data_IF_702221048833
#
_entry.id   IF_702221048833
#
_cell.length_a   1.000
_cell.length_b   1.000
_cell.length_c   1.000
_cell.angle_alpha   90.00
_cell.angle_beta   90.00
_cell.angle_gamma   90.00
#
_symmetry.space_group_name_H-M   'P 1'
#
loop_
_entity.id
_entity.type
_entity.pdbx_description
1 polymer ?
#
# COMPACT_ATOMS: atom_id res chain seq x y z
N UNK A 1 -25.48 16.38 -9.09
CA UNK A 1 -24.76 15.21 -8.90
C UNK A 1 -23.01 15.10 -8.49
N UNK A 2 -22.87 14.28 -7.57
CA UNK A 2 -22.11 14.52 -6.64
C UNK A 2 -21.14 13.57 -7.17
N UNK A 3 -20.08 14.14 -8.22
CA UNK A 3 -18.95 13.07 -9.12
C UNK A 3 -17.85 12.10 -7.27
N UNK A 4 -18.31 10.79 -8.04
CA UNK A 4 -16.34 10.80 -7.09
C UNK A 4 -15.17 11.37 -7.16
N UNK A 5 -15.09 12.23 -8.02
CA UNK A 5 -13.53 13.18 -7.95
C UNK A 5 -13.66 13.87 -7.06
N UNK A 6 -14.54 14.61 -6.37
CA UNK A 6 -14.29 15.39 -5.24
C UNK A 6 -14.13 14.28 -4.14
N UNK A 7 -14.54 13.10 -3.57
CA UNK A 7 -13.91 12.48 -2.57
C UNK A 7 -12.50 11.84 -2.74
N UNK A 8 -12.12 11.68 -4.10
CA UNK A 8 -11.20 11.32 -3.58
C UNK A 8 -10.02 12.08 -3.83
N UNK A 9 -10.21 13.29 -4.49
CA UNK A 9 -9.58 14.54 -4.35
C UNK A 9 -9.22 15.11 -2.96
N UNK A 10 -10.02 15.13 -2.35
CA UNK A 10 -9.97 15.44 -0.52
C UNK A 10 -9.11 14.39 0.43
N UNK A 11 -9.25 13.02 -0.42
CA UNK A 11 -8.16 11.80 0.11
C UNK A 11 -7.13 12.07 -0.25
N UNK A 12 -7.10 11.84 -1.56
CA UNK A 12 -5.39 12.15 -1.76
C UNK A 12 -5.23 13.77 -1.43
N UNK A 13 -5.48 14.78 -1.31
CA UNK A 13 -4.71 15.65 -0.09
C UNK A 13 -4.31 15.28 0.88
N UNK A 14 -5.19 14.54 1.06
CA UNK A 14 -4.59 14.13 2.98
C UNK A 14 -3.52 13.25 2.98
N UNK A 15 -2.54 12.80 2.15
CA UNK A 15 -1.53 12.08 1.87
C UNK A 15 -0.33 12.81 2.20
N UNK A 16 -0.53 13.73 3.25
CA UNK A 16 0.67 14.59 4.05
C UNK A 16 1.16 14.22 5.41
N UNK A 17 1.07 12.30 5.37
CA UNK A 17 1.20 11.64 6.66
C UNK A 17 2.18 10.37 6.66
N UNK A 18 3.01 9.94 6.85
CA UNK A 18 3.78 8.68 6.69
C UNK A 18 2.39 7.94 7.24
N UNK A 19 2.61 6.76 6.09
CA UNK A 19 1.94 5.77 6.95
C UNK A 19 1.00 5.35 5.75
N UNK A 20 0.63 6.42 4.70
CA UNK A 20 -0.37 6.29 4.32
C UNK A 20 0.07 6.54 2.11
N UNK A 21 -0.07 5.11 1.38
CA UNK A 21 0.57 5.14 0.19
C UNK A 21 -1.08 4.74 -0.80
N UNK A 22 -0.76 5.29 -2.00
CA UNK A 22 -1.86 4.82 -2.77
C UNK A 22 -1.70 3.86 -3.59
N UNK A 23 -2.70 2.51 -3.66
CA UNK A 23 -2.37 1.58 -4.35
C UNK A 23 -3.33 1.43 -5.61
N UNK A 24 -3.27 0.45 -6.59
CA UNK A 24 -4.01 0.74 -7.59
C UNK A 24 -4.56 -0.97 -7.43
N UNK A 25 -5.97 -1.18 -7.79
CA UNK A 25 -6.53 -2.43 -7.85
C UNK A 25 -7.58 -2.73 -9.43
N UNK A 26 -7.81 -3.80 -9.87
CA UNK A 26 -8.20 -3.79 -10.55
C UNK A 26 -9.61 -4.84 -10.19
N UNK A 27 -11.33 -4.45 -10.89
CA UNK A 27 -12.03 -5.34 -10.75
C UNK A 27 -13.19 -5.27 -11.65
N UNK A 28 -14.18 -6.10 -11.11
CA UNK A 28 -15.02 -6.44 -12.59
C UNK A 28 -15.54 -5.26 -14.07
N UNK A 29 -15.81 -3.92 -13.00
CA UNK A 29 -15.92 -2.65 -13.86
C UNK A 29 -14.60 -1.75 -14.00
N UNK A 30 -13.39 -2.53 -14.09
CA UNK A 30 -12.51 -1.89 -14.08
C UNK A 30 -11.28 -1.42 -13.43
N UNK A 31 -10.16 -0.32 -13.37
CA UNK A 31 -9.32 -0.18 -12.10
C UNK A 31 -10.00 0.72 -11.48
N UNK A 32 -9.16 0.58 -10.47
CA UNK A 32 -9.54 1.60 -8.57
C UNK A 32 -8.11 2.04 -8.25
N UNK A 33 -8.52 3.31 -7.56
CA UNK A 33 -7.26 3.45 -6.46
C UNK A 33 -7.79 2.99 -5.31
N UNK A 34 -7.16 2.75 -4.56
CA UNK A 34 -6.98 2.43 -3.05
C UNK A 34 -5.75 2.54 -2.61
N UNK A 35 -6.41 3.46 -0.73
CA UNK A 35 -5.37 3.83 -0.17
C UNK A 35 -5.62 3.19 1.04
N UNK A 36 -4.08 3.03 1.96
CA UNK A 36 -3.08 2.03 1.91
C UNK A 36 -2.90 2.78 3.27
N UNK A 37 -3.37 2.84 4.56
CA UNK A 37 -3.05 3.61 6.07
C UNK A 37 -2.45 2.17 6.69
N UNK A 38 -1.53 2.75 7.47
CA UNK A 38 -0.83 2.07 8.43
C UNK A 38 -0.84 3.25 9.76
N UNK A 39 -0.66 2.37 10.95
CA UNK A 39 -0.56 2.76 12.59
C UNK A 39 -0.34 1.83 13.29
N UNK A 40 1.18 2.55 13.86
CA UNK A 40 1.37 2.08 15.11
C UNK A 40 1.24 2.30 16.31
N UNK A 41 1.33 1.67 17.37
CA UNK A 41 0.58 2.01 19.01
C UNK A 41 1.58 1.11 20.00
N UNK A 42 1.86 1.45 20.95
CA UNK A 42 2.11 0.86 21.86
C UNK A 42 1.59 -0.69 22.39
N UNK A 43 1.79 -1.42 22.55
CA UNK A 43 1.54 -2.61 22.47
C UNK A 43 2.13 -4.26 22.54
N UNK A 44 1.44 -5.30 22.11
CA UNK A 44 2.37 -6.77 22.45
C UNK A 44 2.79 -7.38 21.13
N UNK A 45 2.64 -6.85 20.23
CA UNK A 45 3.13 -7.37 18.60
C UNK A 45 2.38 -7.98 17.77
N UNK A 46 0.42 -6.96 17.92
CA UNK A 46 -0.09 -7.58 17.23
C UNK A 46 0.30 -7.07 16.21
N UNK A 47 -0.66 -7.74 15.01
CA UNK A 47 -1.24 -7.31 13.22
C UNK A 47 -2.36 -7.04 13.34
N UNK A 48 -3.29 -5.89 13.37
CA UNK A 48 -4.75 -5.92 12.84
C UNK A 48 -4.65 -5.39 11.37
N UNK A 49 -5.75 -6.22 10.91
CA UNK A 49 -5.88 -5.77 9.11
C UNK A 49 -7.32 -5.45 9.08
N UNK A 50 -7.82 -4.53 8.60
CA UNK A 50 -9.09 -3.86 8.51
C UNK A 50 -8.81 -3.27 7.54
N UNK A 51 -10.38 -3.26 6.46
CA UNK A 51 -10.79 -2.82 5.35
C UNK A 51 -11.64 -4.06 4.04
N UNK A 52 -12.28 -4.98 5.01
CA UNK A 52 -12.62 -6.42 4.01
C UNK A 52 -11.97 -6.61 3.41
N UNK A 53 -11.11 -7.13 3.86
CA UNK A 53 -9.55 -8.01 2.91
C UNK A 53 -9.69 -9.22 2.96
N UNK A 54 -9.19 -9.82 1.48
CA UNK A 54 -9.88 -11.41 1.56
C UNK A 54 -8.23 -11.70 2.57
N UNK A 55 -8.19 -12.89 2.18
CA UNK A 55 -7.16 -13.93 2.75
C UNK A 55 -5.88 -13.97 1.79
N UNK A 56 -5.71 -13.80 0.12
CA UNK A 56 -4.87 -13.83 -0.23
C UNK A 56 -3.91 -11.80 0.32
N UNK A 57 -4.77 -11.28 0.06
CA UNK A 57 -4.04 -9.71 0.76
C UNK A 57 -3.88 -9.52 2.10
N UNK A 58 -4.31 -10.18 3.06
CA UNK A 58 -4.19 -10.38 4.33
C UNK A 58 -2.91 -11.00 4.62
N UNK A 59 -2.67 -11.92 3.78
CA UNK A 59 -0.76 -13.12 3.49
C UNK A 59 0.10 -11.95 3.00
N UNK A 60 -0.08 -11.22 2.00
CA UNK A 60 0.62 -10.03 1.37
C UNK A 60 0.92 -9.50 2.81
N UNK A 61 -0.14 -8.98 3.45
CA UNK A 61 0.14 -7.94 4.60
C UNK A 61 1.38 -8.79 5.67
N UNK A 62 1.12 -9.50 5.88
CA UNK A 62 2.47 -10.66 6.74
C UNK A 62 3.34 -10.35 6.05
N UNK A 63 3.72 -11.09 4.81
CA UNK A 63 4.75 -11.06 3.87
C UNK A 63 5.54 -9.72 4.15
N UNK A 64 5.07 -8.76 3.63
CA UNK A 64 5.42 -7.31 3.69
C UNK A 64 6.02 -7.06 5.33
N UNK A 65 5.07 -7.23 6.30
CA UNK A 65 5.59 -7.14 7.55
C UNK A 65 6.88 -8.07 7.96
N UNK A 66 7.59 -9.41 7.66
CA UNK A 66 8.16 -10.33 8.01
C UNK A 66 9.25 -9.55 7.00
N UNK A 67 9.07 -9.03 5.80
CA UNK A 67 10.64 -8.55 4.89
C UNK A 67 11.37 -7.63 5.81
N UNK A 68 10.08 -6.63 6.19
CA UNK A 68 10.74 -5.53 6.93
C UNK A 68 11.21 -5.86 8.09
N UNK A 69 10.56 -6.52 9.14
CA UNK A 69 11.29 -7.35 10.66
C UNK A 69 12.69 -7.88 9.92
N UNK A 70 13.00 -8.33 9.02
CA UNK A 70 14.20 -9.39 8.27
C UNK A 70 15.38 -8.06 7.81
N UNK A 71 15.12 -6.79 7.04
CA UNK A 71 15.60 -5.98 7.05
C UNK A 71 15.53 -4.42 7.04
N UNK A 72 15.19 -4.61 8.69
CA UNK A 72 15.34 -3.19 9.12
C UNK A 72 16.40 -2.28 8.24
N UNK A 73 17.71 -2.84 8.80
CA UNK A 73 18.44 -2.05 8.14
C UNK A 73 18.77 -1.09 6.68
N UNK A 74 18.71 -2.26 5.80
CA UNK A 74 18.95 -1.67 4.52
C UNK A 74 17.66 -0.66 4.46
N UNK A 75 16.28 -1.41 5.01
CA UNK A 75 14.70 -0.06 4.50
C UNK A 75 15.88 1.42 5.74
N UNK A 76 16.47 1.36 5.94
CA UNK A 76 16.56 2.84 7.00
C UNK A 76 15.77 2.62 8.17
N UNK A 77 15.39 1.77 8.98
CA UNK A 77 14.26 1.83 9.83
C UNK A 77 15.89 1.59 11.27
N UNK A 78 14.86 2.70 11.83
CA UNK A 78 16.31 3.08 13.24
C UNK A 78 15.85 1.87 13.61
N UNK A 79 17.58 1.76 14.43
CA UNK A 79 18.17 0.18 15.04
C UNK A 79 17.18 0.02 16.33
N UNK A 80 16.38 -1.09 15.96
CA UNK A 80 16.34 -2.00 17.08
C UNK A 80 14.71 -1.69 17.59
N UNK A 81 13.90 -1.49 16.39
CA UNK A 81 12.50 -1.61 16.70
C UNK A 81 12.38 -2.85 17.21
N UNK A 82 11.51 -2.45 18.37
CA UNK A 82 11.58 -4.27 18.83
C UNK A 82 9.70 -4.27 18.54
N UNK A 83 9.65 -4.84 17.70
CA UNK A 83 8.09 -5.08 17.32
C UNK A 83 7.20 -6.12 18.02
N UNK A 84 7.39 -6.56 19.43
CA UNK A 84 7.19 -7.49 20.17
C UNK A 84 6.25 -6.10 21.10
N UNK A 85 7.08 -5.08 21.04
CA UNK A 85 6.27 -3.60 21.49
C UNK A 85 4.89 -2.94 21.50
N UNK A 86 5.26 -3.34 20.04
CA UNK A 86 4.09 -2.41 19.32
C UNK A 86 2.99 -3.58 18.89
N UNK A 87 1.78 -2.22 18.58
CA UNK A 87 1.01 -3.02 18.04
C UNK A 87 0.68 -2.29 16.67
N UNK A 88 0.73 -3.15 14.94
CA UNK A 88 0.49 -2.20 14.18
C UNK A 88 -0.92 -2.53 13.23
N UNK A 89 -1.65 -1.65 13.10
CA UNK A 89 -2.94 -1.65 12.11
C UNK A 89 -2.62 -1.20 10.33
N UNK A 90 -2.95 -1.93 9.75
CA UNK A 90 -3.14 -1.81 8.31
C UNK A 90 -4.52 -1.53 8.04
N UNK A 91 -5.17 -0.51 7.64
CA UNK A 91 -6.65 -0.45 6.96
C UNK A 91 -6.31 -0.13 5.48
N UNK A 92 -7.60 -0.66 5.09
CA UNK A 92 -7.84 -0.43 3.50
C UNK A 92 -8.93 0.23 3.50
N UNK A 93 -9.67 1.46 3.23
CA UNK A 93 -10.57 1.94 3.39
C UNK A 93 -11.08 1.76 1.84
N UNK A 94 -12.27 1.71 1.80
CA UNK A 94 -13.79 1.93 1.98
C UNK A 94 -14.05 0.15 2.40
N UNK A 95 -14.50 0.13 3.82
CA UNK A 95 -14.59 -1.28 4.53
C UNK A 95 -15.65 -1.77 4.29
N UNK A 96 -16.47 -1.11 3.25
CA UNK A 96 -17.88 -2.04 2.87
C UNK A 96 -17.32 -3.21 1.33
N UNK A 97 -16.46 -2.14 0.76
CA UNK A 97 -15.81 -3.13 -0.64
C UNK A 97 -15.15 -4.11 -0.37
N UNK A 98 -15.58 -5.18 -0.64
CA UNK A 98 -14.50 -6.19 -0.76
C UNK A 98 -13.46 -5.91 -1.53
N UNK A 99 -11.69 -6.44 -1.09
CA UNK A 99 -10.75 -6.68 -2.03
C UNK A 99 -9.84 -7.69 -1.24
N UNK A 100 -9.50 -8.21 -2.66
CA UNK A 100 -8.38 -9.19 -2.60
C UNK A 100 -7.46 -9.31 -3.19
N UNK A 101 -6.91 -10.46 -3.22
CA UNK A 101 -5.17 -10.56 -4.35
C UNK A 101 -3.84 -9.97 -3.45
N UNK A 102 -2.37 -10.51 -4.55
CA UNK A 102 -1.47 -10.14 -3.63
C UNK A 102 -0.91 -8.87 -4.29
N UNK A 103 -1.22 -8.21 -5.41
CA UNK A 103 -1.46 -6.60 -6.01
C UNK A 103 -1.06 -5.89 -4.87
N UNK A 104 -1.35 -5.43 -4.02
CA UNK A 104 -1.54 -4.65 -3.09
C UNK A 104 -0.10 -5.02 -1.90
N UNK A 105 0.84 -5.97 -2.64
CA UNK A 105 1.86 -6.21 -1.50
C UNK A 105 2.86 -5.38 -1.49
N UNK A 106 3.14 -4.90 -2.46
CA UNK A 106 4.32 -3.45 -2.81
C UNK A 106 3.94 -2.06 -1.99
N UNK A 107 2.45 -1.88 -1.97
CA UNK A 107 1.89 -0.85 -1.21
C UNK A 107 1.52 -0.69 -0.05
N UNK A 108 1.22 -1.89 0.52
CA UNK A 108 1.54 -2.28 2.00
C UNK A 108 2.69 -2.45 2.63
N UNK A 109 3.61 -2.69 1.84
CA UNK A 109 5.21 -2.89 2.51
C UNK A 109 6.01 -1.31 2.68
N UNK A 110 5.43 -0.39 1.75
CA UNK A 110 6.00 1.29 1.68
C UNK A 110 4.76 1.81 2.68
N UNK A 111 3.79 1.27 2.54
CA UNK A 111 3.02 2.35 3.88
C UNK A 111 3.59 2.12 5.15
N UNK A 112 4.19 0.78 5.28
CA UNK A 112 4.34 0.39 6.71
C UNK A 112 6.26 1.15 7.01
N UNK A 113 7.20 1.28 5.73
CA UNK A 113 8.16 1.63 5.84
C UNK A 113 8.17 3.01 5.92
N UNK A 114 7.14 3.41 5.28
CA UNK A 114 6.65 5.38 5.73
C UNK A 114 6.19 5.14 7.06
N UNK A 115 6.09 4.50 7.39
CA UNK A 115 5.37 4.37 8.69
C UNK A 115 6.60 4.49 10.40
N UNK A 116 7.32 3.41 9.79
CA UNK A 116 8.87 3.01 10.64
C UNK A 116 9.51 3.80 10.36
N UNK A 117 9.53 5.30 9.28
CA UNK A 117 10.63 5.44 9.04
C UNK A 117 10.30 6.93 9.33
N UNK A 118 8.96 7.42 9.37
CA UNK A 118 8.36 8.49 9.22
C UNK A 118 8.63 9.40 8.02
N UNK A 119 8.61 9.05 7.16
CA UNK A 119 9.10 9.38 5.55
C UNK A 119 7.72 9.67 4.73
N UNK A 120 7.42 10.64 4.45
CA UNK A 120 6.37 10.60 3.60
C UNK A 120 6.26 10.18 2.10
N UNK A 121 5.34 9.30 1.81
CA UNK A 121 5.30 9.13 0.22
C UNK A 121 5.23 9.91 -0.69
N UNK A 122 5.56 10.42 -1.34
CA UNK A 122 5.64 11.13 -2.61
C UNK A 122 3.78 11.48 -2.85
N UNK A 123 3.05 12.84 -3.85
CA UNK A 123 1.84 12.68 -3.60
C UNK A 123 1.36 12.20 -4.75
N UNK A 124 2.10 12.23 -5.56
CA UNK A 124 1.58 11.39 -6.94
C UNK A 124 2.38 9.99 -7.62
N UNK A 125 2.39 9.57 -6.55
CA UNK A 125 3.27 8.05 -6.96
C UNK A 125 1.79 7.04 -6.41
N UNK A 126 1.64 6.09 -7.43
CA UNK A 126 0.94 5.00 -7.56
C UNK A 126 1.36 4.08 -7.54
N UNK A 127 1.12 2.69 -7.22
CA UNK A 127 1.83 1.56 -7.15
C UNK A 127 1.13 0.46 -6.77
N UNK A 128 1.56 -0.70 -7.90
CA UNK A 128 1.00 -2.60 -7.31
C UNK A 128 1.66 -3.26 -7.85
N UNK A 129 2.05 -4.65 -7.24
CA UNK A 129 2.87 -5.25 -7.32
C UNK A 129 2.95 -6.29 -6.07
N UNK A 130 2.69 -7.55 -6.19
CA UNK A 130 3.29 -8.62 -5.57
C UNK A 130 4.52 -8.82 -4.86
N UNK A 131 4.54 -9.03 -4.21
CA UNK A 131 5.95 -8.98 -2.79
C UNK A 131 6.37 -10.30 -2.37
N UNK A 132 7.71 -10.63 -2.25
CA UNK A 132 8.22 -11.78 -1.73
C UNK A 132 8.75 -11.33 -0.59
N UNK A 133 9.07 -12.63 0.47
CA UNK A 133 9.74 -12.66 1.42
C UNK A 133 10.79 -12.25 0.90
N UNK A 134 11.43 -11.90 0.45
CA UNK A 134 12.76 -11.83 -0.44
C UNK A 134 12.95 -10.22 -0.60
N UNK A 135 11.59 -9.81 -0.54
CA UNK A 135 11.42 -8.39 -1.29
C UNK A 135 11.71 -8.30 -2.51
N UNK A 136 11.64 -9.16 -3.48
CA UNK A 136 11.13 -9.39 -4.98
C UNK A 136 9.39 -8.54 -5.20
N UNK A 137 9.55 -7.87 -6.29
CA UNK A 137 8.05 -7.45 -6.64
C UNK A 137 7.58 -8.37 -8.16
N UNK A 138 6.88 -8.66 -8.27
CA UNK A 138 6.44 -9.93 -9.10
C UNK A 138 5.43 -9.05 -10.11
N UNK A 139 5.32 -9.46 -11.06
CA UNK A 139 4.18 -8.83 -11.95
C UNK A 139 2.51 -9.10 -11.72
N UNK A 140 1.97 -8.34 -11.63
CA UNK A 140 0.51 -8.49 -11.82
C UNK A 140 -0.55 -8.17 -12.72
N UNK A 141 -1.98 -8.71 -12.79
CA UNK A 141 -2.47 -8.46 -13.70
C UNK A 141 -3.38 -7.24 -13.82
N UNK A 142 -4.02 -6.77 -15.02
CA UNK A 142 -5.21 -5.40 -14.62
C UNK A 142 -3.76 -3.98 -15.11
N UNK A 143 -2.98 -4.16 -15.31
CA UNK A 143 -1.62 -2.95 -15.54
C UNK A 143 -2.82 -2.05 -16.42
N UNK A 144 -3.47 -2.13 -17.63
CA UNK A 144 -3.50 -1.17 -18.26
C UNK A 144 -4.95 -0.40 -17.22
N UNK A 145 -6.02 -1.25 -16.74
CA UNK A 145 -7.12 -0.81 -16.52
C UNK A 145 -6.80 0.47 -14.92
N UNK A 146 -5.18 -0.27 -14.47
CA UNK A 146 -4.87 0.31 -13.12
C UNK A 146 -4.19 2.00 -13.52
N UNK A 147 -3.69 1.88 -14.74
CA UNK A 147 -3.10 2.97 -15.28
C UNK A 147 -4.06 4.50 -15.63
N UNK A 148 -5.26 3.91 -16.55
CA UNK A 148 -6.43 4.81 -16.36
C UNK A 148 -6.95 4.93 -14.97
N UNK A 149 -6.73 4.04 -14.10
CA UNK A 149 -7.65 4.43 -12.57
C UNK A 149 -6.50 5.34 -12.38
N UNK A 150 -5.22 5.25 -12.07
CA UNK A 150 -4.61 6.28 -11.89
C UNK A 150 -4.21 7.67 -12.60
N UNK A 151 -4.83 7.85 -13.72
CA UNK A 151 -5.06 8.92 -14.81
C UNK A 151 -6.33 9.15 -14.38
N UNK A 152 -7.42 8.87 -14.15
CA UNK A 152 -8.08 9.35 -13.84
C UNK A 152 -8.55 10.40 -12.10
N UNK A 153 -7.67 9.57 -11.04
CA UNK A 153 -7.38 10.18 -10.30
C UNK A 153 -6.57 11.00 -9.57
N UNK A 154 -5.67 11.33 -10.50
CA UNK A 154 -4.84 12.20 -10.38
C UNK A 154 -4.34 13.04 -11.82
N UNK A 155 -5.47 13.85 -12.25
CA UNK A 155 -4.84 14.49 -13.19
C UNK A 155 -3.97 15.42 -13.59
N UNK A 156 -2.63 15.09 -14.37
CA UNK A 156 -1.41 15.24 -14.13
C UNK A 156 -0.43 14.30 -13.70
N UNK A 157 -0.52 13.58 -13.32
CA UNK A 157 0.74 12.59 -12.69
C UNK A 157 1.55 11.69 -13.27
N UNK A 158 2.93 11.88 -13.33
CA UNK A 158 3.98 11.09 -14.21
C UNK A 158 3.70 9.95 -13.35
N UNK A 159 3.38 8.08 -14.26
CA UNK A 159 3.64 7.11 -13.42
C UNK A 159 5.22 6.62 -13.81
N UNK A 160 5.19 6.24 -12.52
CA UNK A 160 6.65 5.61 -12.76
C UNK A 160 6.11 4.17 -13.01
N UNK A 161 6.22 3.60 -13.84
CA UNK A 161 6.17 1.90 -13.82
C UNK A 161 7.62 1.52 -13.45
N UNK A 162 7.40 0.37 -12.51
CA UNK A 162 8.73 -0.01 -12.17
C UNK A 162 9.47 -0.54 -13.58
N UNK A 163 10.04 -0.05 -14.15
CA UNK A 163 10.57 -0.83 -15.67
C UNK A 163 11.13 -2.07 -15.18
N UNK A 164 10.74 -2.90 -15.35
CA UNK A 164 11.26 -4.66 -15.47
C UNK A 164 12.04 -4.44 -16.80
N UNK A 165 12.95 -3.43 -16.64
CA UNK A 165 14.17 -4.04 -17.63
C UNK A 165 15.23 -5.09 -16.52
N UNK A 166 14.69 -6.05 -16.24
CA UNK A 166 15.81 -7.17 -16.80
C UNK A 166 15.88 -8.08 -17.39
N UNK A 167 17.09 -7.17 -18.46
CA UNK A 167 17.77 -8.15 -19.20
C UNK A 167 18.61 -8.84 -18.06
#
# INVERSE_FOLDING_TARGET
>A
MLGPKKFFRDKYESNNVAGIVTGLAWTSVGGEILFIESSISEGKGNLSITGNLGKIMKESAIIALEFIKSNQKELGIEKDLDFSKYNIHIHVPEGATPKDGPSAGITILTSLVSLFTQKRVKKNIAMTGEITLRGKVLPVGGIKEKILAAKRAVSYTHLTLPTTNSV
#
